data_IF_651969220757
#
_entry.id   IF_651969220757
#
_cell.length_a   1.000
_cell.length_b   1.000
_cell.length_c   1.000
_cell.angle_alpha   90.00
_cell.angle_beta   90.00
_cell.angle_gamma   90.00
#
_symmetry.space_group_name_H-M   'P 1'
#
loop_
_entity.id
_entity.type
_entity.pdbx_description
1 polymer ?
#
# COMPACT_ATOMS: atom_id res chain seq x y z
N UNK A 1 -19.28 -18.07 19.41
CA UNK A 1 -18.51 -18.34 18.34
C UNK A 1 -18.55 -16.92 17.45
N UNK A 2 -17.87 -15.37 17.51
CA UNK A 2 -17.50 -14.37 16.97
C UNK A 2 -17.03 -14.56 15.47
N UNK A 3 -17.83 -14.96 14.52
CA UNK A 3 -17.77 -14.92 12.76
C UNK A 3 -16.90 -13.26 12.79
N UNK A 4 -16.05 -13.05 12.87
CA UNK A 4 -15.03 -11.90 12.33
C UNK A 4 -15.17 -11.52 10.65
N UNK A 5 -16.84 -10.58 9.99
CA UNK A 5 -16.51 -10.32 9.14
C UNK A 5 -15.68 -9.32 8.37
N UNK A 6 -14.76 -10.03 7.20
CA UNK A 6 -14.43 -9.36 6.22
C UNK A 6 -14.59 -8.08 5.94
N UNK A 7 -13.64 -7.33 6.09
CA UNK A 7 -14.07 -5.96 5.74
C UNK A 7 -14.60 -5.68 3.90
N UNK A 8 -15.87 -4.90 3.91
CA UNK A 8 -16.54 -4.81 2.36
C UNK A 8 -15.55 -3.73 1.87
N UNK A 9 -14.54 -4.61 1.29
CA UNK A 9 -13.43 -3.92 0.41
C UNK A 9 -14.69 -3.92 -1.40
N UNK A 10 -14.82 -2.47 -1.59
CA UNK A 10 -15.58 -2.30 -2.66
C UNK A 10 -15.01 -2.48 -3.97
N UNK A 11 -14.58 -3.43 -4.11
CA UNK A 11 -13.98 -4.16 -5.57
C UNK A 11 -14.40 -3.11 -6.80
N UNK A 12 -13.78 -2.38 -7.29
CA UNK A 12 -13.40 -1.61 -8.69
C UNK A 12 -12.98 -2.69 -9.29
N UNK A 13 -13.95 -3.63 -10.14
CA UNK A 13 -13.30 -4.44 -11.00
C UNK A 13 -12.82 -3.38 -12.51
N UNK A 14 -12.19 -2.56 -12.59
CA UNK A 14 -10.93 -2.08 -13.78
C UNK A 14 -9.64 -2.72 -14.49
N UNK A 15 -10.18 -3.93 -15.23
CA UNK A 15 -9.72 -4.26 -16.42
C UNK A 15 -9.35 -2.98 -17.07
N UNK A 16 -7.71 -2.68 -17.09
CA UNK A 16 -7.45 -2.02 -18.54
C UNK A 16 -6.20 -2.49 -18.78
N UNK A 17 -5.41 -3.12 -19.49
CA UNK A 17 -4.69 -3.15 -20.21
C UNK A 17 -2.88 -2.32 -20.48
N UNK A 18 -2.41 -3.13 -20.01
CA UNK A 18 -0.53 -2.82 -20.58
C UNK A 18 -0.41 -1.75 -20.98
N UNK A 19 0.93 -0.94 -20.86
CA UNK A 19 1.83 -0.15 -20.38
C UNK A 19 2.06 0.94 -20.60
N UNK A 20 2.05 1.97 -20.15
CA UNK A 20 2.79 3.37 -20.82
C UNK A 20 3.89 3.64 -19.72
N UNK A 21 4.85 4.22 -20.62
CA UNK A 21 6.12 4.58 -19.79
C UNK A 21 6.02 5.54 -19.11
N UNK A 22 6.22 5.93 -17.85
CA UNK A 22 5.53 6.90 -17.45
C UNK A 22 5.56 5.98 -15.71
N UNK A 23 4.19 5.41 -15.80
CA UNK A 23 3.33 4.20 -14.57
C UNK A 23 5.08 3.18 -14.12
N UNK A 24 6.05 3.42 -14.81
CA UNK A 24 6.70 2.41 -14.59
C UNK A 24 7.39 2.30 -13.44
N UNK A 25 7.32 2.76 -11.92
CA UNK A 25 7.68 3.11 -11.18
C UNK A 25 6.55 2.01 -9.91
N UNK A 26 5.76 3.28 -9.85
CA UNK A 26 4.81 2.12 -8.67
C UNK A 26 4.45 0.57 -8.96
N UNK A 27 4.33 0.38 -10.76
CA UNK A 27 3.52 -0.80 -11.20
C UNK A 27 5.20 -1.96 -10.54
N UNK A 28 6.37 -1.11 -10.37
CA UNK A 28 7.94 -2.63 -10.34
C UNK A 28 7.89 -2.58 -8.99
N UNK A 29 7.64 -0.97 -8.06
CA UNK A 29 7.42 -1.67 -6.72
C UNK A 29 6.23 -2.26 -6.04
N UNK A 30 5.39 -2.24 -7.01
CA UNK A 30 4.68 -3.84 -6.89
C UNK A 30 4.30 -4.65 -6.61
N UNK A 31 5.26 -5.61 -8.26
CA UNK A 31 5.78 -6.69 -8.48
C UNK A 31 7.19 -7.02 -7.95
N UNK A 32 7.92 -5.83 -7.43
CA UNK A 32 8.90 -6.49 -5.89
C UNK A 32 8.17 -6.81 -5.17
N UNK A 33 7.43 -5.71 -4.48
CA UNK A 33 6.50 -6.09 -2.89
C UNK A 33 5.95 -7.57 -3.37
N UNK A 34 4.69 -8.00 -4.40
CA UNK A 34 4.58 -9.09 -4.80
C UNK A 34 5.63 -10.26 -4.62
N UNK A 35 6.53 -10.17 -5.68
CA UNK A 35 7.42 -11.41 -5.95
C UNK A 35 8.12 -11.65 -4.03
N UNK A 36 8.40 -10.76 -3.89
CA UNK A 36 9.38 -10.73 -2.59
C UNK A 36 8.32 -11.84 -1.08
N UNK A 37 6.96 -11.43 -1.22
CA UNK A 37 5.96 -11.93 -0.23
C UNK A 37 6.23 -13.28 -0.98
N UNK A 38 6.05 -13.49 -2.60
CA UNK A 38 6.01 -14.98 -2.59
C UNK A 38 7.02 -16.13 -2.52
N UNK A 39 7.91 -15.14 -2.97
CA UNK A 39 9.63 -16.20 -2.48
C UNK A 39 9.79 -16.41 -0.46
N UNK A 40 8.85 -15.56 -0.04
CA UNK A 40 9.12 -16.11 1.46
C UNK A 40 7.81 -16.78 1.54
N UNK A 41 6.76 -17.29 0.99
CA UNK A 41 5.70 -18.27 0.58
C UNK A 41 4.63 -17.49 1.81
N UNK A 42 4.38 -16.11 1.82
CA UNK A 42 3.26 -15.55 2.29
C UNK A 42 2.10 -15.77 1.00
N UNK A 43 0.97 -16.14 2.52
CA UNK A 43 -0.42 -16.48 1.63
C UNK A 43 -0.82 -14.82 1.90
N UNK A 44 -1.45 -14.01 0.86
CA UNK A 44 -1.79 -12.98 0.82
C UNK A 44 -2.71 -12.49 -0.65
N UNK A 45 -4.05 -11.58 -0.57
CA UNK A 45 -4.50 -11.35 -0.99
C UNK A 45 -3.96 -9.58 -1.52
N UNK A 46 -3.95 -8.95 -2.70
CA UNK A 46 -3.94 -7.63 -3.13
C UNK A 46 -5.28 -7.02 -3.53
N UNK A 47 -5.40 -5.50 -3.27
CA UNK A 47 -6.34 -4.45 -3.87
C UNK A 47 -5.47 -3.18 -4.58
N UNK A 48 -6.55 -2.85 -5.42
CA UNK A 48 -6.23 -0.89 -5.39
C UNK A 48 -7.55 -0.25 -5.06
N UNK A 49 -7.25 0.45 -4.08
CA UNK A 49 -8.33 1.41 -3.38
C UNK A 49 -8.30 2.98 -4.21
N UNK A 50 -9.25 3.18 -4.50
CA UNK A 50 -9.94 4.58 -4.62
C UNK A 50 -11.46 4.84 -4.03
N UNK A 51 -11.63 5.94 -3.46
CA UNK A 51 -12.95 6.13 -3.17
C UNK A 51 -13.31 7.36 -4.23
N UNK A 52 -14.88 7.77 -3.97
CA UNK A 52 -15.18 8.24 -4.50
C UNK A 52 -15.35 9.87 -4.37
N UNK A 53 -13.97 10.49 -3.37
CA UNK A 53 -13.85 11.89 -2.89
C UNK A 53 -12.12 12.08 -3.56
N UNK A 54 -12.05 11.15 -4.61
CA UNK A 54 -10.51 11.03 -4.51
C UNK A 54 -9.20 10.68 -3.89
N UNK A 55 -9.84 10.12 -2.83
CA UNK A 55 -8.60 9.58 -1.73
C UNK A 55 -8.19 8.25 -2.35
N UNK A 56 -6.68 7.90 -2.58
CA UNK A 56 -6.11 7.00 -3.20
C UNK A 56 -5.65 6.40 -2.51
N UNK A 57 -4.78 4.85 -2.88
CA UNK A 57 -3.87 4.64 -1.46
C UNK A 57 -3.68 3.16 -2.98
N UNK A 58 -2.13 3.22 -3.51
CA UNK A 58 -1.96 2.10 -4.02
C UNK A 58 -1.87 1.37 -4.39
N UNK A 59 -1.51 0.82 -2.95
CA UNK A 59 -1.56 -1.15 -2.51
C UNK A 59 -1.86 -1.39 -1.55
N UNK A 60 -2.92 -2.44 -1.61
CA UNK A 60 -3.70 -2.84 -0.18
C UNK A 60 -3.13 -4.29 -0.44
N UNK A 61 -2.33 -4.72 0.71
CA UNK A 61 -2.01 -6.13 1.24
C UNK A 61 -2.89 -6.79 2.15
N UNK A 62 -3.75 -7.61 2.00
CA UNK A 62 -4.55 -8.34 2.75
C UNK A 62 -4.11 -9.92 3.16
N UNK A 63 -3.80 -10.05 4.36
CA UNK A 63 -3.23 -11.44 4.59
C UNK A 63 -3.84 -11.38 6.30
N UNK A 64 -3.46 -12.85 6.34
CA UNK A 64 -3.46 -13.54 8.24
C UNK A 64 -3.32 -12.41 9.02
N UNK A 65 -2.36 -11.40 8.88
CA UNK A 65 -2.09 -10.83 9.97
C UNK A 65 -2.54 -9.14 9.89
N UNK A 66 -3.62 -9.42 9.32
CA UNK A 66 -4.22 -8.17 8.80
C UNK A 66 -3.96 -7.02 7.33
N UNK A 67 -4.82 -5.99 7.21
CA UNK A 67 -5.09 -5.19 6.15
C UNK A 67 -3.24 -4.05 6.20
N UNK A 68 -2.69 -4.40 5.69
CA UNK A 68 -1.62 -3.51 5.47
C UNK A 68 -1.82 -2.42 4.09
N UNK A 69 -2.23 -1.26 4.20
CA UNK A 69 -2.21 -0.37 2.84
C UNK A 69 -0.46 0.54 2.38
N UNK A 70 -0.56 0.57 1.46
CA UNK A 70 0.90 0.92 0.51
C UNK A 70 0.76 1.53 -0.26
N UNK A 71 1.64 3.07 0.38
CA UNK A 71 1.49 4.19 -0.61
C UNK A 71 3.16 4.47 -1.32
N UNK A 72 3.19 4.29 -2.68
CA UNK A 72 4.17 4.64 -3.38
C UNK A 72 5.00 5.54 -3.65
N UNK A 73 5.62 6.55 -3.81
CA UNK A 73 6.05 7.98 -4.23
C UNK A 73 7.55 7.43 -4.88
N UNK A 74 7.96 8.44 -5.65
CA UNK A 74 9.05 8.45 -6.87
C UNK A 74 9.68 9.70 -6.05
N UNK A 75 10.23 9.71 -4.70
CA UNK A 75 10.76 10.85 -4.51
C UNK A 75 11.49 10.71 -3.16
N UNK A 76 12.32 11.16 -2.30
CA UNK A 76 12.98 11.58 -1.22
C UNK A 76 12.69 11.41 -0.05
N UNK A 77 11.89 12.70 0.01
CA UNK A 77 10.99 13.18 1.12
C UNK A 77 9.74 13.72 0.71
N UNK A 78 8.72 12.43 1.78
CA UNK A 78 7.10 12.75 1.31
C UNK A 78 6.63 13.88 2.54
N UNK A 79 5.90 14.45 2.23
CA UNK A 79 5.12 15.71 3.10
C UNK A 79 4.26 14.67 3.67
N UNK A 80 3.88 15.50 4.95
CA UNK A 80 2.84 14.23 5.90
C UNK A 80 1.50 14.34 5.41
N UNK A 81 1.54 16.24 4.38
CA UNK A 81 0.14 16.17 3.77
C UNK A 81 -0.30 15.02 2.98
N UNK A 82 1.02 14.79 2.11
CA UNK A 82 0.67 13.66 1.09
C UNK A 82 0.02 12.18 1.93
N UNK A 83 0.55 12.04 2.83
CA UNK A 83 0.14 10.52 3.72
C UNK A 83 -1.70 10.76 4.38
N UNK A 84 -2.12 11.79 3.89
CA UNK A 84 -3.56 11.74 4.70
C UNK A 84 -4.33 11.25 4.34
N UNK A 85 -4.25 10.40 3.04
CA UNK A 85 -5.41 9.37 2.40
C UNK A 85 -5.13 8.26 3.54
N UNK A 86 -3.36 7.75 2.94
CA UNK A 86 -2.91 6.89 3.55
C UNK A 86 -3.26 6.65 5.16
N UNK A 87 -3.38 7.49 6.33
CA UNK A 87 -3.88 7.66 7.21
C UNK A 87 -5.23 7.36 7.82
N UNK A 88 -6.02 8.37 6.47
CA UNK A 88 -7.78 8.13 6.78
C UNK A 88 -8.05 6.74 7.16
N UNK A 89 -7.55 6.18 5.99
CA UNK A 89 -7.43 4.36 5.01
C UNK A 89 -7.09 3.80 6.63
N UNK A 90 -5.84 4.26 7.25
CA UNK A 90 -5.28 3.32 8.08
C UNK A 90 -6.40 3.00 9.54
N UNK A 91 -7.14 4.24 9.93
CA UNK A 91 -7.73 4.53 10.92
C UNK A 91 -9.48 4.37 10.84
N UNK A 92 -9.50 4.52 8.99
CA UNK A 92 -11.15 4.21 8.84
C UNK A 92 -11.14 2.56 8.98
N UNK A 93 -10.43 1.90 8.27
CA UNK A 93 -9.90 -0.12 8.59
C UNK A 93 -9.53 -0.34 9.91
N UNK A 94 -9.13 -0.13 10.60
CA UNK A 94 -8.42 -0.10 11.56
C UNK A 94 -7.14 -1.10 11.24
N UNK A 95 -6.15 -0.39 10.57
CA UNK A 95 -4.98 -1.14 10.07
C UNK A 95 -3.88 -1.19 11.56
N UNK A 96 -3.26 -1.70 11.34
CA UNK A 96 -2.25 -1.64 12.46
C UNK A 96 -1.13 -0.49 12.29
N UNK A 97 -0.60 -1.08 10.98
CA UNK A 97 0.46 -0.04 9.94
C UNK A 97 0.26 0.15 9.07
N UNK A 98 0.20 1.55 8.17
CA UNK A 98 0.96 1.53 6.69
C UNK A 98 1.94 1.71 6.49
N UNK A 99 2.33 1.10 5.24
CA UNK A 99 3.44 1.81 4.31
C UNK A 99 3.47 2.78 3.48
N UNK A 100 5.36 3.19 3.59
CA UNK A 100 5.01 4.44 2.13
C UNK A 100 6.65 3.73 1.61
N UNK A 101 6.76 3.53 0.55
CA UNK A 101 7.33 3.15 -0.63
C UNK A 101 8.18 4.17 -1.22
N UNK A 102 9.16 4.62 -0.86
CA UNK A 102 10.26 5.90 -1.49
C UNK A 102 11.41 5.56 -1.83
N UNK A 103 12.00 6.79 -2.58
CA UNK A 103 13.49 6.46 -2.76
C UNK A 103 14.21 7.63 -1.72
N UNK A 104 14.17 6.86 -0.67
CA UNK A 104 15.09 7.41 0.68
C UNK A 104 16.08 7.22 0.64
N UNK A 105 17.03 7.39 1.16
CA UNK A 105 17.78 6.80 1.52
C UNK A 105 18.00 5.59 2.76
N UNK A 106 17.16 6.02 3.96
CA UNK A 106 17.02 5.37 5.03
C UNK A 106 15.47 4.93 5.26
N UNK A 107 15.45 4.36 6.24
CA UNK A 107 14.10 4.11 6.64
C UNK A 107 13.42 5.12 7.70
N UNK A 108 12.15 5.45 8.04
CA UNK A 108 11.75 6.99 8.63
C UNK A 108 10.49 6.32 9.26
N UNK A 109 10.19 6.92 9.91
CA UNK A 109 8.38 7.30 10.59
C UNK A 109 8.31 7.97 10.32
N UNK A 110 7.25 8.14 9.55
CA UNK A 110 6.35 9.74 9.17
C UNK A 110 5.37 9.81 10.33
N UNK A 111 4.65 8.56 11.21
CA UNK A 111 3.92 8.85 12.27
C UNK A 111 4.23 7.21 12.74
N UNK A 112 3.27 7.72 14.11
CA UNK A 112 3.50 6.01 14.70
C UNK A 112 3.07 4.76 14.24
N UNK A 113 2.15 4.96 13.51
CA UNK A 113 1.65 4.16 12.24
C UNK A 113 2.03 3.79 11.06
N UNK A 114 2.95 4.81 10.20
CA UNK A 114 3.29 5.17 9.09
C UNK A 114 4.59 5.05 9.23
N UNK A 115 5.52 3.80 8.43
CA UNK A 115 7.12 3.78 8.47
C UNK A 115 7.04 3.56 6.64
N UNK A 116 8.06 4.63 6.43
CA UNK A 116 8.85 5.11 5.24
C UNK A 116 10.10 3.44 4.87
N UNK A 117 9.95 3.06 3.67
CA UNK A 117 10.74 2.27 3.63
C UNK A 117 11.77 2.33 2.12
N UNK A 118 12.80 2.79 2.23
CA UNK A 118 13.55 3.16 0.89
C UNK A 118 13.22 1.60 0.19
N UNK A 119 12.90 1.98 -1.63
CA UNK A 119 12.87 1.33 -2.26
C UNK A 119 14.25 -0.04 -2.24
N UNK A 120 15.34 0.72 -2.14
CA UNK A 120 16.45 -0.31 -2.31
C UNK A 120 16.88 -0.92 -1.35
N UNK A 121 15.89 -1.03 -0.06
CA UNK A 121 15.63 -2.19 1.32
C UNK A 121 14.45 -3.55 0.81
N UNK A 122 14.07 -3.51 -0.65
CA UNK A 122 13.11 -4.38 -0.83
C UNK A 122 13.52 -5.67 -1.52
#
# INVERSE_FOLDING_TARGET
>A
TATVSKPAISVSSSCATYPVPGRSWEGLVIEEIIRGLKAVGAVFDYYYYRTGAGAEVDLILDADFGLIPVEIKYAQTVPARQLRALKDFIKEKNCRFGLVINNDELPRLYDEQIAGIPFACL
#
